data_IF_265242586165
#
_entry.id   IF_265242586165
#
_cell.length_a   1.000
_cell.length_b   1.000
_cell.length_c   1.000
_cell.angle_alpha   90.00
_cell.angle_beta   90.00
_cell.angle_gamma   90.00
#
_symmetry.space_group_name_H-M   'P 1'
#
loop_
_entity.id
_entity.type
_entity.pdbx_description
1 polymer ?
#
# COMPACT_ATOMS: atom_id res chain seq x y z
N UNK A 1 1.44 0.95 -11.10
CA UNK A 1 2.32 0.06 -11.29
C UNK A 1 1.87 -1.73 -11.01
N UNK A 2 0.92 -1.71 -10.35
CA UNK A 2 0.56 -3.28 -10.01
C UNK A 2 -0.46 -3.55 -11.39
N UNK A 3 -1.37 -2.71 -11.70
CA UNK A 3 -2.18 -2.75 -13.07
C UNK A 3 -1.54 -3.44 -13.86
N UNK A 4 -0.35 -2.32 -14.26
CA UNK A 4 0.63 -2.27 -15.34
C UNK A 4 1.04 -3.74 -15.68
N UNK A 5 1.78 -3.97 -14.65
CA UNK A 5 2.29 -5.23 -14.56
C UNK A 5 1.41 -6.75 -14.83
N UNK A 6 0.30 -6.92 -14.15
CA UNK A 6 -0.95 -6.92 -14.49
C UNK A 6 -1.57 -7.73 -16.07
N UNK A 7 -1.52 -6.29 -16.30
CA UNK A 7 -1.95 -6.35 -17.74
C UNK A 7 -0.83 -7.14 -18.40
N UNK A 8 0.74 -6.49 -18.82
CA UNK A 8 1.67 -7.33 -19.51
C UNK A 8 1.77 -8.39 -19.28
N UNK A 9 1.14 -9.17 -17.78
CA UNK A 9 1.35 -10.74 -17.78
C UNK A 9 0.42 -11.35 -18.36
N UNK A 10 -0.88 -10.45 -18.56
CA UNK A 10 -2.31 -11.11 -19.33
C UNK A 10 -2.82 -12.02 -17.91
N UNK A 11 -2.40 -11.26 -16.75
CA UNK A 11 -3.31 -11.69 -15.45
C UNK A 11 -4.59 -11.30 -15.09
N UNK A 12 -5.48 -11.99 -15.10
CA UNK A 12 -6.84 -11.30 -14.46
C UNK A 12 -7.06 -10.93 -12.89
N UNK A 13 -7.63 -9.61 -12.74
CA UNK A 13 -7.90 -8.77 -12.04
C UNK A 13 -8.98 -8.53 -11.53
N UNK A 14 -9.28 -8.04 -10.00
CA UNK A 14 -10.32 -7.42 -9.85
C UNK A 14 -9.96 -6.30 -9.17
N UNK A 15 -10.65 -4.91 -9.16
CA UNK A 15 -10.37 -4.03 -8.13
C UNK A 15 -11.33 -4.16 -7.39
N UNK A 16 -10.88 -3.98 -5.92
CA UNK A 16 -11.59 -3.82 -4.99
C UNK A 16 -11.86 -2.13 -4.59
N UNK A 17 -12.78 -1.67 -4.51
CA UNK A 17 -12.81 0.10 -4.17
C UNK A 17 -13.13 0.18 -2.83
N UNK A 18 -12.47 1.25 -2.64
CA UNK A 18 -12.54 2.05 -1.72
C UNK A 18 -13.13 3.40 -1.93
N UNK A 19 -14.19 3.68 -1.07
CA UNK A 19 -15.48 4.70 -1.03
C UNK A 19 -15.44 5.57 -0.07
N UNK A 20 -16.15 6.50 0.04
CA UNK A 20 -16.56 6.80 1.47
C UNK A 20 -17.37 5.95 2.00
N UNK A 21 -18.19 5.06 1.22
CA UNK A 21 -19.52 4.30 2.20
C UNK A 21 -18.62 3.36 3.17
N UNK A 22 -16.97 2.71 2.74
CA UNK A 22 -16.43 1.87 3.51
C UNK A 22 -15.17 2.92 3.86
N UNK A 23 -15.35 3.89 4.21
CA UNK A 23 -14.34 5.01 4.98
C UNK A 23 -12.87 4.50 4.25
N UNK A 24 -12.53 4.58 3.11
CA UNK A 24 -11.92 4.19 2.67
C UNK A 24 -11.06 2.38 3.08
N UNK A 25 -11.80 2.15 3.87
CA UNK A 25 -11.16 0.62 4.16
C UNK A 25 -11.84 -0.55 4.13
N UNK A 26 -12.08 -1.13 3.11
CA UNK A 26 -12.45 -2.03 3.31
C UNK A 26 -12.68 -3.05 3.40
N UNK A 27 -13.82 -4.09 4.33
CA UNK A 27 -13.43 -5.74 5.10
C UNK A 27 -12.58 -6.32 4.89
N UNK A 28 -11.93 -7.15 5.34
CA UNK A 28 -11.15 -8.33 4.73
C UNK A 28 -11.42 -9.32 3.87
N UNK A 29 -12.89 -9.76 3.80
CA UNK A 29 -13.69 -10.59 3.24
C UNK A 29 -13.65 -10.21 2.11
N UNK A 30 -14.12 -8.71 1.59
CA UNK A 30 -13.92 -8.28 -0.02
C UNK A 30 -12.93 -8.72 -0.70
N UNK A 31 -11.58 -8.77 0.05
CA UNK A 31 -10.88 -9.66 -0.66
C UNK A 31 -10.20 -10.71 -1.11
N UNK A 32 -11.55 -11.43 -0.57
CA UNK A 32 -11.72 -12.89 -0.41
C UNK A 32 -13.09 -13.51 -0.99
N UNK A 33 -13.65 -12.46 -1.66
CA UNK A 33 -14.92 -12.72 -2.13
C UNK A 33 -14.41 -13.43 -3.10
N UNK A 34 -15.20 -14.32 -3.71
CA UNK A 34 -15.25 -15.76 -4.40
C UNK A 34 -16.53 -15.72 -5.27
N UNK A 35 -17.26 -14.50 -5.13
CA UNK A 35 -18.37 -14.73 -6.10
C UNK A 35 -18.47 -14.84 -7.51
N UNK A 36 -19.03 -15.32 -8.54
CA UNK A 36 -18.52 -15.92 -9.70
C UNK A 36 -17.23 -16.12 -10.36
N UNK A 37 -16.21 -16.61 -9.27
CA UNK A 37 -14.86 -17.43 -9.42
C UNK A 37 -15.21 -19.11 -9.40
N UNK A 38 -14.57 -20.16 -10.72
CA UNK A 38 -14.46 -21.16 -9.88
C UNK A 38 -13.66 -22.16 -8.70
N UNK A 39 -13.84 -22.99 -8.54
CA UNK A 39 -13.25 -23.87 -7.17
C UNK A 39 -11.43 -23.87 -7.60
N UNK A 40 -11.38 -23.90 -8.99
CA UNK A 40 -9.86 -23.96 -9.45
C UNK A 40 -9.33 -22.37 -9.44
N UNK A 41 -10.16 -20.97 -9.33
CA UNK A 41 -9.61 -20.02 -9.27
C UNK A 41 -8.68 -19.74 -8.15
N UNK A 42 -7.38 -19.32 -7.79
CA UNK A 42 -6.91 -19.19 -6.77
C UNK A 42 -6.79 -17.26 -6.69
N UNK A 43 -7.11 -16.47 -5.60
CA UNK A 43 -6.82 -15.55 -4.97
C UNK A 43 -5.57 -15.39 -4.39
N UNK A 44 -5.19 -14.10 -4.83
CA UNK A 44 -4.01 -13.13 -4.33
C UNK A 44 -4.19 -11.49 -4.07
N UNK A 45 -4.86 -11.36 -3.22
CA UNK A 45 -5.38 -9.86 -3.04
C UNK A 45 -3.93 -8.94 -2.91
N UNK A 46 -3.72 -8.06 -3.43
CA UNK A 46 -2.55 -7.26 -3.27
C UNK A 46 -2.61 -6.04 -2.27
N UNK A 47 -2.00 -5.93 -1.50
CA UNK A 47 -2.41 -4.51 -0.53
C UNK A 47 -1.74 -3.74 0.05
N UNK A 48 -1.60 -2.62 0.19
CA UNK A 48 -0.52 -1.63 1.16
C UNK A 48 -1.04 -1.85 2.23
N UNK A 49 0.21 -2.20 3.42
CA UNK A 49 -0.24 -2.06 4.60
C UNK A 49 0.61 -1.42 5.67
N UNK A 50 0.77 0.39 5.77
CA UNK A 50 -0.23 0.87 5.58
C UNK A 50 -0.86 1.48 4.36
N UNK A 51 -1.98 1.38 4.25
CA UNK A 51 -2.26 2.30 2.61
C UNK A 51 -1.96 3.09 2.06
N UNK A 52 -1.46 3.31 1.06
CA UNK A 52 -0.97 4.19 0.32
C UNK A 52 -2.64 5.04 -0.84
N UNK A 53 -3.15 5.67 -1.08
CA UNK A 53 -2.71 7.19 -0.27
C UNK A 53 -3.57 7.65 1.08
N UNK A 54 -4.47 6.39 1.51
CA UNK A 54 -5.81 6.93 2.37
C UNK A 54 -4.87 7.13 3.57
N UNK A 55 -3.79 5.96 4.13
CA UNK A 55 -3.44 6.03 5.12
C UNK A 55 -4.03 5.11 6.45
N UNK A 56 -4.96 4.58 5.69
CA UNK A 56 -6.28 3.40 6.46
C UNK A 56 -5.02 2.17 6.56
N UNK A 57 -5.10 1.86 8.00
CA UNK A 57 -4.23 0.77 8.49
C UNK A 57 -4.43 -0.72 9.09
N UNK A 58 -4.63 -1.66 8.80
CA UNK A 58 -4.97 -2.70 9.22
C UNK A 58 -4.07 -3.62 10.72
N UNK A 59 -3.75 -3.60 12.04
CA UNK A 59 -3.30 -3.78 13.02
C UNK A 59 -4.37 -4.86 13.57
N UNK A 60 -3.52 -5.46 14.63
CA UNK A 60 -3.78 -5.99 16.00
C UNK A 60 -4.82 -7.37 14.90
N UNK A 61 -6.08 -7.30 15.74
CA UNK A 61 -6.88 -8.47 15.35
C UNK A 61 -7.55 -8.86 13.79
N UNK A 62 -7.85 -7.03 13.03
CA UNK A 62 -8.17 -7.12 12.12
C UNK A 62 -6.82 -7.91 11.04
N UNK A 63 -5.26 -7.05 11.42
CA UNK A 63 -4.43 -7.42 10.52
C UNK A 63 -4.25 -9.04 11.00
N UNK A 64 -4.36 -10.11 11.55
CA UNK A 64 -4.53 -11.48 12.20
C UNK A 64 -5.82 -11.94 11.31
N UNK A 65 -6.86 -11.31 11.04
CA UNK A 65 -7.76 -12.10 10.51
C UNK A 65 -7.44 -12.10 8.83
N UNK A 66 -6.60 -11.00 8.40
CA UNK A 66 -6.18 -11.27 7.18
C UNK A 66 -5.45 -12.27 6.77
N UNK A 67 -4.41 -12.15 7.50
CA UNK A 67 -3.31 -13.49 7.38
C UNK A 67 -4.47 -14.53 7.27
N UNK A 68 -5.44 -14.82 8.32
CA UNK A 68 -6.16 -16.13 8.48
C UNK A 68 -6.94 -16.62 7.42
N UNK A 69 -7.29 -15.83 6.49
CA UNK A 69 -8.12 -15.83 5.47
C UNK A 69 -7.10 -16.12 4.27
N UNK A 70 -6.00 -15.58 4.00
CA UNK A 70 -4.65 -16.19 3.43
C UNK A 70 -4.17 -17.37 3.58
N UNK A 71 -3.89 -17.51 4.60
CA UNK A 71 -3.50 -19.47 4.85
C UNK A 71 -4.64 -19.93 4.77
N UNK A 72 -5.83 -19.78 4.46
CA UNK A 72 -6.55 -20.62 3.55
C UNK A 72 -6.22 -21.31 2.48
N UNK A 73 -6.99 -22.36 2.26
CA UNK A 73 -6.55 -23.30 1.19
C UNK A 73 -6.85 -22.43 -0.61
N UNK A 74 -5.71 -22.14 -1.13
CA UNK A 74 -6.06 -21.86 -2.43
C UNK A 74 -6.12 -19.78 -2.38
N UNK A 75 -5.61 -19.59 -1.58
CA UNK A 75 -5.80 -18.18 -1.05
C UNK A 75 -3.86 -17.77 -0.82
N UNK A 76 -3.68 -16.89 -1.47
CA UNK A 76 -2.48 -15.84 -1.17
C UNK A 76 -2.41 -14.55 -0.81
N UNK A 77 -1.59 -13.88 -0.50
CA UNK A 77 -1.62 -12.18 -0.22
C UNK A 77 -0.41 -11.79 -0.72
N UNK A 78 -0.15 -10.72 -1.13
CA UNK A 78 0.95 -9.84 -1.34
C UNK A 78 0.82 -8.73 -0.33
N UNK A 79 1.74 -8.55 0.64
CA UNK A 79 1.38 -7.23 1.92
C UNK A 79 2.38 -6.45 1.02
N UNK A 80 2.08 -5.07 0.18
CA UNK A 80 2.69 -3.88 0.11
C UNK A 80 3.38 -3.37 1.91
N UNK A 81 4.33 -3.55 2.39
CA UNK A 81 4.56 -2.95 3.55
C UNK A 81 5.59 -1.90 4.24
N UNK A 82 5.71 -0.94 2.78
CA UNK A 82 6.43 0.03 2.34
C UNK A 82 5.85 1.07 3.43
N UNK A 83 5.20 1.35 3.83
CA UNK A 83 4.82 2.30 5.12
C UNK A 83 4.71 1.93 6.51
N UNK A 84 5.25 0.38 6.55
CA UNK A 84 4.68 -0.36 7.94
C UNK A 84 5.51 0.54 9.42
N UNK A 85 6.03 1.33 9.51
CA UNK A 85 7.06 2.38 9.97
C UNK A 85 6.43 3.83 10.55
N UNK A 86 5.17 3.65 10.00
CA UNK A 86 4.59 5.28 9.85
C UNK A 86 3.30 5.22 10.40
N UNK A 87 2.47 4.08 10.89
CA UNK A 87 1.98 3.57 12.05
C UNK A 87 2.51 3.36 13.48
N UNK A 88 1.69 3.59 14.40
CA UNK A 88 2.19 3.04 15.49
C UNK A 88 1.25 2.22 16.57
N UNK A 89 1.65 1.03 16.90
CA UNK A 89 2.97 0.56 16.81
C UNK A 89 3.42 0.36 15.27
N UNK A 90 4.52 0.36 14.94
CA UNK A 90 5.04 -0.20 13.58
C UNK A 90 4.23 -1.59 13.55
N UNK A 91 3.70 -2.14 12.34
CA UNK A 91 2.73 -3.56 12.20
C UNK A 91 3.41 -4.37 10.51
N UNK A 92 3.47 -5.44 10.86
CA UNK A 92 3.71 -6.50 10.03
C UNK A 92 3.10 -7.69 9.78
N UNK A 93 2.48 -7.91 8.67
CA UNK A 93 1.62 -9.50 8.80
C UNK A 93 2.37 -10.75 9.07
N UNK A 94 3.48 -10.48 9.54
CA UNK A 94 4.65 -11.45 9.75
C UNK A 94 4.12 -12.39 10.87
N UNK A 95 3.85 -11.41 11.95
CA UNK A 95 3.78 -11.66 13.47
C UNK A 95 3.00 -12.53 13.31
N UNK A 96 1.55 -12.78 12.20
CA UNK A 96 0.44 -13.53 12.43
C UNK A 96 0.52 -14.87 11.57
N UNK A 97 1.59 -14.90 10.97
CA UNK A 97 1.76 -15.70 10.01
C UNK A 97 2.33 -17.43 10.59
N UNK A 98 1.40 -18.22 10.41
CA UNK A 98 1.61 -18.99 11.11
C UNK A 98 2.78 -20.43 10.97
N UNK A 99 2.71 -20.58 9.36
CA UNK A 99 3.50 -21.88 8.67
C UNK A 99 3.73 -21.12 7.23
N UNK A 100 5.01 -20.00 7.59
CA UNK A 100 5.49 -19.67 6.45
C UNK A 100 5.97 -20.66 4.83
N UNK A 101 6.65 -21.77 5.09
CA UNK A 101 6.81 -22.23 4.36
C UNK A 101 5.74 -23.13 3.31
N UNK A 102 4.89 -23.40 3.94
CA UNK A 102 3.25 -23.79 3.63
C UNK A 102 2.51 -22.75 3.11
N UNK A 103 2.87 -21.58 3.19
CA UNK A 103 1.66 -20.38 2.41
C UNK A 103 2.04 -19.71 1.50
N UNK A 104 1.21 -19.01 0.62
CA UNK A 104 1.41 -17.86 -0.19
C UNK A 104 1.33 -16.71 -0.34
N UNK A 105 1.81 -16.14 1.07
CA UNK A 105 2.19 -14.89 1.86
C UNK A 105 2.99 -14.48 1.79
N UNK A 106 3.40 -13.41 1.08
CA UNK A 106 4.50 -12.42 0.58
C UNK A 106 3.94 -11.24 1.38
N UNK A 107 5.10 -10.61 2.08
CA UNK A 107 5.59 -9.67 2.27
C UNK A 107 6.62 -9.26 2.39
N UNK A 108 6.25 -7.81 1.64
CA UNK A 108 6.95 -6.68 0.43
C UNK A 108 7.65 -6.09 1.36
N UNK A 109 8.45 -5.13 2.02
CA UNK A 109 9.68 -4.40 2.26
C UNK A 109 10.25 -3.57 1.78
N UNK A 110 10.51 -2.28 2.27
CA UNK A 110 12.03 -1.17 1.37
C UNK A 110 12.32 -0.52 2.31
N UNK A 111 13.57 0.18 1.94
CA UNK A 111 14.41 1.26 2.28
C UNK A 111 14.33 2.44 2.07
N UNK A 112 12.95 2.79 1.14
CA UNK A 112 12.31 3.97 0.05
C UNK A 112 11.78 4.43 1.37
N UNK A 113 10.89 4.05 2.31
CA UNK A 113 9.82 5.14 2.82
C UNK A 113 10.27 5.38 4.31
N UNK A 114 10.62 4.54 5.29
CA UNK A 114 10.55 4.71 6.66
C UNK A 114 12.22 4.49 6.86
N UNK A 115 13.02 4.32 6.09
CA UNK A 115 14.61 4.57 6.11
C UNK A 115 14.77 5.65 5.30
N UNK A 116 13.89 6.52 4.89
CA UNK A 116 14.52 7.36 4.32
C UNK A 116 15.13 7.58 3.09
N UNK A 117 15.20 6.38 2.68
CA UNK A 117 16.63 5.53 1.05
C UNK A 117 16.03 5.75 -0.04
N UNK A 118 14.98 6.42 -0.60
CA UNK A 118 14.32 6.05 -2.00
C UNK A 118 15.29 5.57 -3.27
N UNK A 119 16.31 6.69 -3.51
CA UNK A 119 17.64 6.67 -4.03
C UNK A 119 18.58 4.89 -4.19
N UNK A 120 18.38 4.48 -3.12
CA UNK A 120 19.26 3.25 -3.52
C UNK A 120 18.73 2.10 -3.84
N UNK A 121 17.19 2.24 -4.19
CA UNK A 121 16.55 1.44 -5.04
C UNK A 121 16.51 -0.14 -4.34
N UNK A 122 16.45 -0.35 -3.49
CA UNK A 122 16.45 -1.97 -2.72
C UNK A 122 15.21 -2.05 -1.50
N UNK A 123 14.35 -3.04 -1.91
CA UNK A 123 13.56 -3.51 -1.06
C UNK A 123 14.18 -5.32 -0.87
N UNK A 124 12.77 -5.66 -0.39
CA UNK A 124 13.34 -7.48 0.26
C UNK A 124 11.40 -8.18 0.03
N UNK A 125 11.50 -9.09 0.10
CA UNK A 125 10.47 -10.15 0.13
C UNK A 125 10.34 -11.03 1.18
N UNK A 126 9.92 -11.35 2.03
CA UNK A 126 9.86 -12.66 2.75
C UNK A 126 8.31 -13.65 2.84
N UNK A 127 9.34 -14.51 2.00
CA UNK A 127 7.78 -15.52 2.03
C UNK A 127 8.40 -16.88 1.73
N UNK A 128 7.75 -17.91 1.52
CA UNK A 128 8.07 -19.32 1.54
C UNK A 128 8.96 -19.53 1.03
N UNK A 129 9.76 -20.73 1.11
CA UNK A 129 11.65 -20.84 0.63
C UNK A 129 11.03 -20.97 -0.98
N UNK A 130 10.18 -21.78 -1.21
CA UNK A 130 10.20 -22.27 -2.64
C UNK A 130 9.64 -21.44 -3.35
N UNK A 131 8.92 -20.04 -2.94
CA UNK A 131 8.32 -18.94 -3.26
C UNK A 131 9.54 -18.14 -3.92
N UNK A 132 10.82 -17.78 -2.84
CA UNK A 132 11.75 -16.92 -2.73
C UNK A 132 12.83 -17.71 -3.54
N UNK A 133 12.83 -18.69 -4.34
CA UNK A 133 13.02 -19.90 -5.25
C UNK A 133 12.89 -19.34 -6.63
N UNK A 134 11.57 -18.90 -6.28
CA UNK A 134 10.89 -18.47 -7.74
C UNK A 134 11.12 -17.12 -8.10
N UNK A 135 10.49 -16.25 -6.85
CA UNK A 135 10.90 -15.24 -7.42
C UNK A 135 12.60 -14.87 -7.38
N UNK A 136 13.71 -15.08 -7.26
CA UNK A 136 15.04 -15.26 -7.02
C UNK A 136 14.93 -15.26 -8.38
N UNK A 137 15.26 -16.55 -9.04
CA UNK A 137 15.38 -17.03 -10.48
C UNK A 137 14.69 -16.27 -11.65
N UNK A 138 12.88 -15.26 -11.49
CA UNK A 138 13.02 -14.66 -12.35
C UNK A 138 13.44 -13.01 -12.40
N UNK A 139 14.01 -12.64 -10.57
CA UNK A 139 14.65 -11.67 -10.64
C UNK A 139 15.95 -11.45 -11.48
N UNK A 140 16.78 -12.73 -11.16
CA UNK A 140 18.06 -13.16 -11.79
C UNK A 140 17.95 -12.66 -13.44
N UNK A 141 16.68 -14.06 -14.12
CA UNK A 141 16.70 -13.28 -15.36
C UNK A 141 16.43 -11.73 -15.96
N UNK A 142 15.34 -11.86 -14.79
CA UNK A 142 14.35 -10.30 -15.67
C UNK A 142 15.12 -9.63 -15.54
N UNK A 143 15.90 -8.74 -14.44
CA UNK A 143 16.38 -7.45 -13.81
C UNK A 143 17.78 -7.93 -13.15
N UNK A 144 18.20 -8.58 -13.36
CA UNK A 144 19.65 -9.21 -13.72
C UNK A 144 20.44 -8.93 -11.42
N UNK A 145 19.43 -9.16 -11.00
CA UNK A 145 19.94 -8.24 -9.50
C UNK A 145 19.82 -7.04 -9.31
N UNK A 146 19.98 -6.89 -7.70
CA UNK A 146 20.24 -5.36 -7.08
C UNK A 146 21.62 -4.97 -7.37
N UNK A 147 21.77 -4.10 -7.02
CA UNK A 147 23.30 -3.17 -7.30
C UNK A 147 23.84 -3.62 -5.71
N UNK A 148 24.55 -4.19 -5.81
CA UNK A 148 25.57 -4.88 -4.80
C UNK A 148 26.52 -3.54 -3.50
N UNK A 149 26.69 -2.33 -3.87
CA UNK A 149 27.08 -1.36 -3.19
C UNK A 149 25.17 -0.96 -2.71
N UNK A 150 24.58 -1.01 -3.54
CA UNK A 150 23.09 -0.69 -2.57
C UNK A 150 22.97 -1.42 -1.67
N UNK A 151 23.12 -2.82 -1.82
CA UNK A 151 22.58 -3.64 -0.92
C UNK A 151 23.86 -3.75 0.37
N UNK A 152 24.86 -3.28 0.33
CA UNK A 152 26.10 -3.19 1.29
C UNK A 152 25.37 -2.20 1.95
N UNK A 153 25.11 -0.90 1.48
CA UNK A 153 23.96 0.35 2.13
C UNK A 153 23.13 -0.32 2.68
N UNK A 154 22.11 -0.83 2.49
CA UNK A 154 21.30 -1.28 3.27
C UNK A 154 21.26 -2.16 4.12
N UNK A 155 22.21 -3.19 4.18
CA UNK A 155 22.67 -3.88 5.43
C UNK A 155 22.89 -2.78 6.08
N UNK A 156 23.74 -1.58 6.48
CA UNK A 156 23.67 -1.24 6.94
C UNK A 156 22.42 -0.04 8.07
N UNK A 157 21.65 0.41 6.92
CA UNK A 157 20.24 0.96 7.29
C UNK A 157 19.18 -0.24 8.32
N UNK A 158 19.64 -1.20 7.74
CA UNK A 158 18.79 -2.57 8.25
C UNK A 158 19.78 -3.02 9.83
N UNK A 159 20.63 -2.50 10.65
CA UNK A 159 21.07 -2.69 11.29
C UNK A 159 20.07 -2.24 12.46
N UNK A 160 19.75 -3.37 13.54
CA UNK A 160 18.51 -2.79 14.91
C UNK A 160 18.76 -1.66 15.59
N UNK A 161 19.38 -1.21 15.97
CA UNK A 161 19.80 0.01 16.44
C UNK A 161 19.35 1.32 15.86
N UNK A 162 19.69 1.18 14.33
CA UNK A 162 19.06 2.23 13.38
C UNK A 162 18.05 2.13 13.23
N UNK A 163 17.12 0.85 12.47
CA UNK A 163 15.66 0.66 12.37
C UNK A 163 15.08 0.89 13.98
N UNK A 164 15.30 0.84 15.01
CA UNK A 164 14.98 1.36 16.02
C UNK A 164 14.78 2.76 16.62
N UNK A 165 15.67 3.45 15.91
CA UNK A 165 15.58 4.90 15.69
C UNK A 165 14.92 5.22 14.58
N UNK A 166 14.89 4.76 13.32
CA UNK A 166 14.03 4.81 11.84
C UNK A 166 12.72 5.30 12.62
N UNK A 167 12.08 3.90 13.00
CA UNK A 167 11.04 3.63 13.40
C UNK A 167 10.54 5.01 14.18
N UNK A 168 10.97 5.09 15.23
CA UNK A 168 10.79 6.35 16.62
C UNK A 168 11.10 7.85 16.13
N UNK A 169 12.05 8.06 15.11
CA UNK A 169 11.90 9.59 14.30
C UNK A 169 10.44 9.32 13.53
N UNK A 170 10.26 8.30 12.63
CA UNK A 170 9.27 8.46 11.89
C UNK A 170 7.95 8.56 12.23
N UNK A 171 7.75 7.42 13.02
CA UNK A 171 6.56 7.72 14.39
C UNK A 171 6.43 8.52 15.01
N UNK A 172 6.93 9.82 15.29
CA UNK A 172 7.07 11.10 16.29
C UNK A 172 6.75 11.70 15.26
N UNK A 173 7.29 12.16 13.99
CA UNK A 173 7.36 13.03 13.42
C UNK A 173 6.24 13.14 12.58
N UNK A 174 5.96 11.77 11.86
CA UNK A 174 3.97 11.77 11.13
C UNK A 174 3.08 12.20 11.85
N UNK A 175 3.03 11.65 13.13
CA UNK A 175 1.86 11.54 14.09
C UNK A 175 1.74 12.93 14.08
N UNK A 176 2.58 13.38 14.41
CA UNK A 176 2.50 15.06 14.62
C UNK A 176 1.87 15.92 13.90
N UNK A 177 2.92 15.37 12.29
CA UNK A 177 2.13 15.62 11.25
C UNK A 177 0.75 15.96 10.87
N UNK A 178 0.72 14.62 10.82
CA UNK A 178 -1.03 14.17 10.80
C UNK A 178 -1.82 15.23 11.37
N UNK A 179 -1.53 15.30 12.57
CA UNK A 179 -2.28 15.69 13.95
C UNK A 179 -2.48 17.11 13.25
N UNK A 180 -1.49 18.09 13.24
CA UNK A 180 -1.52 19.30 12.63
C UNK A 180 -1.97 19.77 11.57
N UNK A 181 -1.98 18.77 10.29
CA UNK A 181 -1.95 19.27 9.16
C UNK A 181 -3.62 18.56 9.07
N UNK A 182 -4.49 17.77 10.00
CA UNK A 182 -5.82 17.32 9.96
C UNK A 182 -5.96 18.24 10.64
N UNK A 183 -6.36 18.95 11.88
CA UNK A 183 -6.74 20.01 12.65
C UNK A 183 -6.73 21.11 11.53
N UNK A 184 -5.83 21.58 10.76
CA UNK A 184 -5.65 22.87 9.40
C UNK A 184 -7.13 22.33 8.71
N UNK A 185 -6.76 21.45 8.16
CA UNK A 185 -7.78 20.97 6.97
C UNK A 185 -9.24 21.07 7.65
N UNK A 186 -9.53 20.31 8.59
CA UNK A 186 -10.57 20.51 9.18
C UNK A 186 -11.10 22.02 9.61
N UNK A 187 -10.46 23.19 10.00
CA UNK A 187 -10.71 24.28 10.15
C UNK A 187 -10.68 24.94 8.61
N UNK A 188 -10.46 24.56 7.79
CA UNK A 188 -10.45 24.86 6.40
C UNK A 188 -12.21 24.46 5.97
N UNK A 189 -12.73 23.60 6.70
CA UNK A 189 -13.66 23.04 6.06
C UNK A 189 -14.07 22.00 5.30
N UNK A 190 -12.85 21.15 5.15
CA UNK A 190 -12.48 19.67 4.58
C UNK A 190 -12.73 18.57 4.75
N UNK A 191 -13.16 17.34 4.41
CA UNK A 191 -13.77 16.38 4.60
C UNK A 191 -12.07 15.67 5.48
N UNK A 192 -12.31 15.07 6.58
CA UNK A 192 -10.52 14.35 6.63
C UNK A 192 -10.84 13.10 6.72
N UNK A 193 -10.44 12.25 5.60
CA UNK A 193 -10.60 10.42 5.51
C UNK A 193 -8.76 9.94 6.20
N UNK A 194 -7.97 10.93 6.29
CA UNK A 194 -6.61 10.46 6.65
C UNK A 194 -6.80 9.30 7.51
N UNK A 195 -6.01 8.11 7.40
CA UNK A 195 -5.82 7.25 8.41
C UNK A 195 -4.71 7.42 9.33
N UNK A 196 -4.43 6.53 10.19
CA UNK A 196 -3.08 6.57 11.30
C UNK A 196 -1.60 5.90 10.61
N UNK A 197 -1.90 6.01 9.54
CA UNK A 197 -0.63 5.56 8.44
C UNK A 197 -0.11 6.08 7.40
N UNK A 198 1.16 6.08 6.92
CA UNK A 198 1.59 6.71 5.82
C UNK A 198 2.10 8.25 5.89
N UNK A 199 2.33 8.85 4.85
CA UNK A 199 2.67 10.45 5.23
C UNK A 199 1.71 11.46 4.11
N UNK A 200 0.89 10.52 3.29
CA UNK A 200 -0.44 11.71 2.75
C UNK A 200 -1.26 11.89 3.41
N UNK A 201 -2.06 13.17 3.41
CA UNK A 201 -3.63 13.48 3.63
C UNK A 201 -4.86 12.66 2.56
N UNK A 202 -5.56 11.98 2.37
CA UNK A 202 -6.90 11.80 1.95
C UNK A 202 -7.96 13.26 2.84
N UNK A 203 -8.21 13.97 1.25
CA UNK A 203 -8.95 14.94 2.01
C UNK A 203 -10.48 14.85 0.84
N UNK A 204 -11.96 15.26 0.75
CA UNK A 204 -12.70 15.66 0.27
C UNK A 204 -12.92 17.01 0.19
N UNK A 205 -13.26 17.32 -1.18
CA UNK A 205 -12.90 18.81 -1.42
C UNK A 205 -14.63 19.27 -1.30
N UNK A 206 -14.70 20.88 -0.92
CA UNK A 206 -16.01 21.40 -0.98
C UNK A 206 -17.15 20.76 -2.44
N UNK A 207 -18.11 20.76 -2.08
CA UNK A 207 -19.24 20.30 -3.71
C UNK A 207 -18.79 21.31 -4.52
N UNK A 208 -18.88 20.91 -5.80
CA UNK A 208 -18.32 21.54 -6.76
C UNK A 208 -17.32 22.18 -7.66
N UNK A 209 -15.90 21.61 -6.32
CA UNK A 209 -14.45 21.68 -6.76
C UNK A 209 -13.86 20.17 -7.30
N UNK A 210 -13.23 20.16 -8.32
CA UNK A 210 -12.13 19.07 -8.50
C UNK A 210 -10.84 19.31 -8.13
N UNK A 211 -10.28 17.66 -7.40
CA UNK A 211 -9.05 17.93 -7.77
C UNK A 211 -7.86 18.63 -8.26
N UNK A 212 -8.21 18.18 -10.03
CA UNK A 212 -7.64 18.90 -10.81
C UNK A 212 -7.67 20.27 -11.31
N UNK A 213 -8.66 21.00 -10.95
CA UNK A 213 -9.29 22.66 -10.70
C UNK A 213 -8.28 23.01 -9.52
N UNK A 214 -8.06 22.23 -8.53
CA UNK A 214 -7.74 22.65 -7.39
C UNK A 214 -6.52 22.50 -7.44
N UNK A 215 -5.28 21.33 -8.23
CA UNK A 215 -4.07 21.58 -8.51
C UNK A 215 -4.25 22.42 -9.08
N UNK A 216 -5.00 23.05 -10.42
CA UNK A 216 -4.50 24.03 -11.12
C UNK A 216 -4.30 25.27 -11.02
N UNK A 217 -5.57 25.76 -9.33
CA UNK A 217 -5.36 26.86 -8.71
C UNK A 217 -3.63 26.62 -7.75
N UNK A 218 -3.56 25.90 -6.91
CA UNK A 218 -2.41 25.61 -6.56
C UNK A 218 -1.05 25.30 -7.00
N UNK A 219 -0.71 25.17 -8.48
CA UNK A 219 0.21 25.36 -9.28
C UNK A 219 0.47 26.55 -9.33
N UNK A 220 -0.11 27.47 -9.50
CA UNK A 220 -0.38 29.00 -9.81
C UNK A 220 0.33 30.07 -8.90
N UNK A 221 0.84 28.99 -7.71
CA UNK A 221 0.72 29.39 -6.16
C UNK A 221 2.49 28.96 -5.78
N UNK A 222 2.92 28.09 -6.55
CA UNK A 222 4.09 27.11 -6.22
C UNK A 222 3.94 25.61 -5.50
N UNK A 223 2.88 25.53 -5.49
CA UNK A 223 2.21 24.10 -4.42
C UNK A 223 1.48 23.32 -5.79
N UNK A 224 1.09 21.91 -5.34
CA UNK A 224 0.72 20.88 -6.39
C UNK A 224 0.14 19.67 -4.72
N UNK A 225 -0.79 19.45 -5.59
CA UNK A 225 -1.40 17.93 -4.94
C UNK A 225 -1.31 16.88 -5.64
N UNK A 226 -1.62 15.75 -5.24
CA UNK A 226 -1.95 14.49 -6.00
C UNK A 226 -3.32 14.48 -6.62
N UNK A 227 -3.94 14.28 -7.37
CA UNK A 227 -5.36 14.07 -7.90
C UNK A 227 -5.76 13.13 -7.75
N UNK A 228 -7.34 12.90 -6.90
CA UNK A 228 -8.03 11.25 -6.59
C UNK A 228 -7.97 10.64 -7.81
N UNK A 229 -8.36 11.55 -9.14
CA UNK A 229 -8.32 10.70 -10.44
C UNK A 229 -7.36 10.15 -10.50
N UNK A 230 -6.45 10.12 -10.47
CA UNK A 230 -5.11 9.34 -10.85
C UNK A 230 -4.97 8.57 -9.40
N UNK A 231 -5.35 8.66 -8.17
CA UNK A 231 -5.58 7.30 -7.53
C UNK A 231 -6.60 6.09 -7.82
N UNK A 232 -7.66 6.53 -9.10
CA UNK A 232 -8.35 5.89 -9.09
C UNK A 232 -8.18 5.06 -10.65
N UNK A 233 -7.92 3.64 -9.84
CA UNK A 233 -7.24 2.33 -11.06
C UNK A 233 -8.44 1.48 -11.97
N UNK A 234 -9.90 2.21 -11.75
CA UNK A 234 -10.89 1.25 -12.38
C UNK A 234 -11.06 2.43 -13.35
N UNK A 235 -10.50 3.61 -13.68
CA UNK A 235 -10.70 4.43 -14.77
C UNK A 235 -10.13 3.92 -16.44
N UNK A 236 -8.69 3.35 -15.87
CA UNK A 236 -8.59 2.84 -17.51
C UNK A 236 -8.82 1.85 -17.95
N UNK A 237 -9.58 1.43 -17.06
CA UNK A 237 -9.94 -0.31 -17.44
C UNK A 237 -11.63 -0.22 -17.72
N UNK A 238 -12.15 0.98 -17.18
CA UNK A 238 -14.00 1.20 -17.56
C UNK A 238 -13.98 1.39 -19.20
N UNK A 239 -14.81 0.39 -19.37
CA UNK A 239 -15.29 0.11 -20.83
C UNK A 239 -16.76 0.95 -21.03
N UNK A 240 -17.30 1.85 -20.00
CA UNK A 240 -17.85 2.59 -20.09
C UNK A 240 -17.16 4.36 -20.48
N UNK A 241 -17.62 4.74 -21.37
CA UNK A 241 -17.51 6.44 -21.94
C UNK A 241 -17.72 7.42 -21.13
N UNK A 242 -18.87 7.03 -20.20
CA UNK A 242 -19.88 8.12 -18.96
C UNK A 242 -19.02 8.21 -18.08
N UNK A 243 -17.88 6.96 -17.51
CA UNK A 243 -17.02 6.69 -16.13
C UNK A 243 -17.02 7.65 -15.91
N UNK A 244 -17.29 7.74 -14.77
CA UNK A 244 -16.63 9.44 -13.41
C UNK A 244 -16.48 8.45 -12.73
N UNK A 245 -14.89 9.33 -12.21
CA UNK A 245 -14.13 8.96 -10.98
C UNK A 245 -14.79 8.89 -9.80
N UNK A 246 -15.25 7.76 -8.44
CA UNK A 246 -15.95 8.23 -7.64
C UNK A 246 -14.91 9.20 -6.40
N UNK A 247 -14.06 9.59 -7.18
CA UNK A 247 -12.78 10.56 -6.25
C UNK A 247 -12.93 12.18 -6.74
N UNK A 248 -13.50 12.57 -6.23
CA UNK A 248 -13.87 14.33 -6.79
C UNK A 248 -12.85 14.62 -5.78
#
# INVERSE_FOLDING_TARGET
AYLDIMEQTDTNFQIVPFTKENNFHPSNQTYFDRSGLNDKTRLMPIISNPQNPSGQTRWGEELRELIELAEQSKNGILLDEAYEMFHSPSVSGIQFVKDLDNSNIFIAGACTKGLQSPGIRVGWVVASKKNIETLSNYSSFGMGGVSHPSQLYAVKLLEPKRVKQARKAVEEHYNWQRKRYGEAFTNMGLGVYTGEGGFYHWLELPEGMTSTELNTRLFKRGAAILCASDCDMARPHSKDPDYETPYK
#
